data_IF_466042779992
#
_entry.id   IF_466042779992
#
_cell.length_a   1.000
_cell.length_b   1.000
_cell.length_c   1.000
_cell.angle_alpha   90.00
_cell.angle_beta   90.00
_cell.angle_gamma   90.00
#
_symmetry.space_group_name_H-M   'P 1'
#
loop_
_entity.id
_entity.type
_entity.pdbx_description
1 polymer ?
#
# COMPACT_ATOMS: atom_id res chain seq x y z
N UNK A 1 -4.70 -13.39 -31.98
CA UNK A 1 -5.98 -13.34 -31.08
C UNK A 1 -4.90 -12.91 -29.44
N UNK A 2 -3.85 -13.67 -29.32
CA UNK A 2 -3.00 -14.08 -27.86
C UNK A 2 -2.17 -12.73 -27.69
N UNK A 3 -2.17 -11.82 -28.36
CA UNK A 3 -1.21 -10.23 -28.17
C UNK A 3 -2.08 -9.35 -27.51
N UNK A 4 -3.18 -9.27 -28.15
CA UNK A 4 -4.50 -8.20 -27.59
C UNK A 4 -4.53 -8.43 -25.80
N UNK A 5 -4.27 -9.76 -25.70
CA UNK A 5 -4.78 -9.93 -23.84
C UNK A 5 -3.51 -9.74 -22.87
N UNK A 6 -2.24 -10.06 -23.73
CA UNK A 6 -1.47 -9.12 -22.97
C UNK A 6 -1.18 -8.05 -23.01
N UNK A 7 -1.37 -6.79 -23.68
CA UNK A 7 -1.51 -5.84 -24.23
C UNK A 7 -2.43 -5.30 -22.63
N UNK A 8 -3.68 -6.12 -22.65
CA UNK A 8 -4.68 -5.29 -22.13
C UNK A 8 -4.60 -5.81 -20.74
N UNK A 9 -3.23 -6.36 -20.00
CA UNK A 9 -3.42 -7.28 -18.78
C UNK A 9 -2.22 -6.15 -18.06
N UNK A 10 -1.02 -5.80 -19.38
CA UNK A 10 0.30 -4.42 -18.75
C UNK A 10 -0.68 -3.34 -18.85
N UNK A 11 -1.53 -2.99 -19.28
CA UNK A 11 -2.31 -1.68 -18.99
C UNK A 11 -2.99 -1.39 -17.98
N UNK A 12 -3.37 -2.64 -17.75
CA UNK A 12 -4.30 -2.54 -16.48
C UNK A 12 -3.46 -2.71 -14.88
N UNK A 13 -2.21 -3.44 -14.82
CA UNK A 13 -1.44 -3.67 -14.11
C UNK A 13 -0.28 -2.11 -14.01
N UNK A 14 -0.26 -1.40 -15.16
CA UNK A 14 0.92 -0.60 -15.37
C UNK A 14 0.32 0.66 -15.38
N UNK A 15 -0.77 1.16 -15.51
CA UNK A 15 -1.04 2.55 -15.81
C UNK A 15 -2.51 2.30 -16.07
N UNK A 16 -3.88 2.27 -14.78
CA UNK A 16 -4.76 2.06 -14.65
C UNK A 16 -5.80 3.83 -14.60
N UNK A 17 -5.04 4.91 -14.62
CA UNK A 17 -5.22 6.28 -14.88
C UNK A 17 -4.58 6.82 -16.29
N UNK A 18 -5.53 7.65 -16.80
CA UNK A 18 -4.86 8.22 -17.86
C UNK A 18 -4.12 9.76 -17.57
N UNK A 19 -2.59 10.14 -17.78
CA UNK A 19 -1.67 10.75 -17.43
C UNK A 19 -2.58 11.91 -17.71
N UNK A 20 -2.70 12.88 -16.79
CA UNK A 20 -3.19 14.37 -16.81
C UNK A 20 -1.62 15.02 -17.59
N UNK A 21 -1.67 15.08 -19.03
CA UNK A 21 -0.14 15.88 -18.87
C UNK A 21 -0.42 17.67 -18.61
N UNK A 22 0.02 18.14 -17.90
CA UNK A 22 0.38 19.18 -17.54
C UNK A 22 0.41 20.16 -18.93
N UNK A 23 0.13 20.99 -19.48
CA UNK A 23 0.19 22.27 -20.07
C UNK A 23 0.97 22.49 -19.47
N UNK A 24 2.05 23.13 -19.48
CA UNK A 24 2.91 24.61 -19.36
C UNK A 24 2.88 25.69 -19.86
N UNK A 25 1.79 26.50 -19.67
CA UNK A 25 1.35 27.62 -20.26
C UNK A 25 1.98 28.92 -19.26
N UNK A 26 3.10 29.50 -20.19
CA UNK A 26 3.87 30.46 -19.75
C UNK A 26 2.56 32.07 -19.90
N UNK A 27 2.68 31.97 -18.67
CA UNK A 27 1.48 33.00 -18.42
C UNK A 27 2.27 34.64 -18.27
N UNK A 28 1.92 35.64 -19.45
CA UNK A 28 2.75 36.99 -19.19
C UNK A 28 2.15 37.85 -17.90
N UNK A 29 3.12 38.72 -17.41
CA UNK A 29 2.49 39.71 -16.20
C UNK A 29 1.89 40.70 -16.76
N UNK A 30 1.08 40.80 -15.88
CA UNK A 30 -0.16 41.97 -16.34
C UNK A 30 -0.79 42.22 -14.90
N UNK A 31 -0.72 42.44 -13.59
CA UNK A 31 -1.27 43.32 -12.42
C UNK A 31 -2.51 44.38 -12.70
N UNK A 32 -3.68 43.37 -12.73
CA UNK A 32 -5.12 44.17 -12.07
C UNK A 32 -5.23 44.15 -11.08
N UNK A 33 -5.38 45.89 -10.72
CA UNK A 33 -5.94 46.09 -9.67
C UNK A 33 -7.40 44.82 -8.88
N UNK A 34 -7.02 45.02 -7.24
CA UNK A 34 -8.33 44.11 -7.16
C UNK A 34 -9.19 45.38 -6.35
N UNK A 35 -10.70 45.09 -6.91
CA UNK A 35 -11.88 46.07 -6.47
C UNK A 35 -11.81 46.50 -4.95
N UNK A 36 -11.98 47.23 -4.39
CA UNK A 36 -12.36 47.52 -3.12
C UNK A 36 -13.37 46.83 -2.78
N UNK A 37 -13.81 46.33 -1.96
CA UNK A 37 -14.23 45.91 -1.00
C UNK A 37 -15.93 46.44 -0.78
N UNK A 38 -17.15 45.98 -1.61
CA UNK A 38 -18.49 46.38 -1.56
C UNK A 38 -19.22 45.87 -0.61
N UNK A 39 -19.04 46.78 1.07
CA UNK A 39 -20.06 46.33 1.94
C UNK A 39 -21.69 45.79 2.10
N UNK A 40 -22.09 45.87 0.40
CA UNK A 40 -23.65 45.93 0.03
C UNK A 40 -23.78 44.71 0.04
N UNK A 41 -22.85 44.05 -0.63
CA UNK A 41 -23.64 41.91 -0.77
C UNK A 41 -23.07 41.29 0.30
N UNK A 42 -23.85 42.07 1.63
CA UNK A 42 -24.15 40.80 3.09
C UNK A 42 -25.81 40.84 2.91
N UNK A 43 -25.94 39.95 2.13
CA UNK A 43 -27.67 39.23 2.44
C UNK A 43 -27.83 37.78 2.59
N UNK A 44 -27.66 37.50 3.28
CA UNK A 44 -27.81 36.47 3.88
C UNK A 44 -28.60 35.09 3.20
N UNK A 45 -27.46 34.38 2.62
CA UNK A 45 -27.92 33.22 2.21
C UNK A 45 -28.58 32.32 3.84
N UNK A 46 -29.62 32.14 3.52
CA UNK A 46 -30.02 31.48 4.43
C UNK A 46 -29.48 30.23 5.03
N UNK A 47 -29.14 30.18 6.20
CA UNK A 47 -28.58 29.27 7.23
C UNK A 47 -29.20 28.40 7.23
N UNK A 48 -30.37 28.28 6.78
CA UNK A 48 -31.14 26.58 7.15
C UNK A 48 -31.24 26.05 5.79
N UNK A 49 -30.64 27.01 4.00
CA UNK A 49 -30.26 26.22 3.31
C UNK A 49 -28.51 25.62 3.04
N UNK A 50 -27.87 26.47 3.69
CA UNK A 50 -26.49 26.23 4.05
C UNK A 50 -26.86 24.74 5.05
N UNK A 51 -27.37 24.74 6.21
CA UNK A 51 -27.83 23.75 6.93
C UNK A 51 -28.18 22.14 6.52
N UNK A 52 -29.17 22.56 5.30
CA UNK A 52 -29.47 21.55 4.68
C UNK A 52 -28.85 20.91 3.25
N UNK A 53 -28.06 21.68 2.50
CA UNK A 53 -26.69 21.18 2.02
C UNK A 53 -25.93 20.92 2.96
N UNK A 54 -25.48 20.89 4.06
CA UNK A 54 -25.01 19.99 4.98
C UNK A 54 -25.17 18.69 5.19
N UNK A 55 -26.76 18.64 5.38
CA UNK A 55 -27.06 17.54 6.10
C UNK A 55 -27.43 16.85 4.91
N UNK A 56 -27.57 17.44 3.30
CA UNK A 56 -27.36 15.99 2.81
C UNK A 56 -26.34 15.76 1.89
N UNK A 57 -25.11 16.72 2.48
CA UNK A 57 -23.80 16.29 2.26
C UNK A 57 -23.21 14.96 3.86
N UNK A 58 -24.05 15.43 4.90
CA UNK A 58 -24.10 14.80 6.14
C UNK A 58 -24.67 12.85 6.06
N UNK A 59 -25.23 12.82 5.15
CA UNK A 59 -26.03 11.60 5.22
C UNK A 59 -24.76 10.35 4.13
N UNK A 60 -24.51 9.51 4.38
CA UNK A 60 -23.32 9.04 3.94
C UNK A 60 -23.78 7.75 4.24
N UNK A 61 -25.74 7.50 4.29
CA UNK A 61 -26.35 6.10 4.09
C UNK A 61 -27.05 5.54 3.19
N UNK A 62 -26.19 5.95 1.88
CA UNK A 62 -27.05 5.45 0.60
C UNK A 62 -26.89 3.83 1.01
N UNK A 63 -28.21 3.63 1.44
CA UNK A 63 -28.39 2.05 1.23
C UNK A 63 -28.41 1.47 0.19
N UNK A 64 -27.32 0.77 0.18
CA UNK A 64 -26.60 -0.24 -1.26
C UNK A 64 -28.09 -0.79 -1.62
N UNK A 65 -28.60 -0.41 -2.67
CA UNK A 65 -29.51 -1.63 -3.33
C UNK A 65 -29.27 -3.16 -2.82
N UNK A 66 -30.41 -3.62 -2.93
CA UNK A 66 -30.22 -4.91 -2.58
C UNK A 66 -29.37 -6.01 -3.29
N UNK A 67 -29.48 -5.15 -5.02
CA UNK A 67 -28.58 -5.69 -6.11
C UNK A 67 -27.16 -5.50 -5.58
N UNK A 68 -26.73 -4.27 -5.41
CA UNK A 68 -25.63 -3.70 -4.50
C UNK A 68 -25.33 -4.54 -3.86
N UNK A 69 -25.49 -4.57 -2.87
CA UNK A 69 -25.20 -5.72 -1.44
C UNK A 69 -25.08 -7.20 -1.97
N UNK A 70 -25.57 -7.46 -2.64
CA UNK A 70 -25.41 -8.86 -3.49
C UNK A 70 -24.02 -9.14 -3.70
N UNK A 71 -23.75 -8.42 -5.05
CA UNK A 71 -23.06 -7.86 -5.73
C UNK A 71 -21.57 -7.73 -4.66
N UNK A 72 -21.21 -6.92 -4.08
CA UNK A 72 -20.43 -6.19 -3.01
C UNK A 72 -20.09 -8.09 -2.26
N UNK A 73 -21.22 -8.46 -1.72
CA UNK A 73 -20.75 -10.16 -0.83
C UNK A 73 -20.28 -11.10 -2.08
N UNK A 74 -20.90 -10.79 -3.14
CA UNK A 74 -19.89 -12.15 -3.85
C UNK A 74 -18.94 -11.48 -4.51
N UNK A 75 -18.39 -10.30 -4.93
CA UNK A 75 -17.09 -9.70 -4.83
C UNK A 75 -16.32 -10.11 -3.76
N UNK A 76 -16.95 -9.80 -2.50
CA UNK A 76 -15.87 -10.33 -1.40
C UNK A 76 -15.58 -11.36 -1.54
N UNK A 77 -16.58 -12.42 -1.62
CA UNK A 77 -16.84 -14.18 -1.19
C UNK A 77 -15.60 -14.46 -2.70
N UNK A 78 -15.43 -14.23 -3.95
CA UNK A 78 -14.68 -14.56 -4.79
C UNK A 78 -13.37 -13.96 -4.62
N UNK A 79 -13.30 -12.85 -4.14
CA UNK A 79 -11.96 -12.22 -3.77
C UNK A 79 -10.68 -12.66 -2.70
N UNK A 80 -12.03 -13.19 -1.58
CA UNK A 80 -11.29 -14.23 -0.40
C UNK A 80 -11.04 -15.34 -1.16
N UNK A 81 -12.38 -16.53 -1.92
CA UNK A 81 -11.43 -17.24 -2.49
C UNK A 81 -10.82 -17.81 -3.19
N UNK A 82 -10.09 -16.50 -4.25
CA UNK A 82 -9.70 -16.22 -5.26
C UNK A 82 -8.18 -16.84 -4.07
N UNK A 83 -7.77 -15.96 -3.09
CA UNK A 83 -6.44 -15.42 -2.63
C UNK A 83 -6.26 -16.92 -2.02
N UNK A 84 -7.91 -17.53 -1.12
CA UNK A 84 -7.06 -18.91 -0.72
C UNK A 84 -6.78 -19.63 -1.70
N UNK A 85 -7.44 -20.12 -2.96
CA UNK A 85 -7.08 -21.05 -3.98
C UNK A 85 -4.93 -20.75 -4.63
N UNK A 86 -4.74 -19.45 -4.56
CA UNK A 86 -3.65 -19.28 -4.76
C UNK A 86 -2.46 -19.34 -3.66
N UNK A 87 -2.91 -18.81 -2.55
CA UNK A 87 -1.80 -19.22 -1.59
C UNK A 87 -1.88 -20.98 -1.22
N UNK A 88 -2.92 -21.64 -1.27
CA UNK A 88 -3.26 -22.65 -1.12
C UNK A 88 -2.29 -23.61 -2.29
N UNK A 89 -2.42 -23.07 -3.51
CA UNK A 89 -1.97 -24.13 -4.89
C UNK A 89 -0.09 -23.29 -4.73
N UNK A 90 -0.19 -22.47 -4.05
CA UNK A 90 1.40 -21.91 -3.58
C UNK A 90 2.13 -22.81 -2.49
N UNK A 91 1.66 -22.95 -1.60
CA UNK A 91 1.87 -23.58 -0.38
C UNK A 91 1.93 -25.46 -1.05
N UNK A 92 1.05 -26.09 -2.10
CA UNK A 92 1.33 -27.60 -2.31
C UNK A 92 2.82 -27.26 -3.24
N UNK A 93 2.90 -26.59 -4.20
CA UNK A 93 4.37 -25.94 -4.71
C UNK A 93 5.75 -25.95 -3.69
N UNK A 94 5.31 -24.72 -2.60
CA UNK A 94 6.61 -24.59 -1.93
C UNK A 94 6.37 -25.85 -0.86
N UNK A 95 5.67 -26.43 -0.31
CA UNK A 95 6.00 -27.21 0.67
C UNK A 95 7.51 -28.20 0.29
N UNK A 96 7.38 -29.11 -1.10
CA UNK A 96 8.78 -30.08 -1.15
C UNK A 96 9.77 -29.18 -1.17
N UNK A 97 9.48 -28.42 -1.93
CA UNK A 97 10.46 -27.19 -2.02
C UNK A 97 11.31 -26.30 -0.53
N UNK A 98 10.62 -26.57 0.04
CA UNK A 98 11.12 -26.32 1.34
C UNK A 98 12.03 -27.46 2.20
N UNK A 99 11.57 -28.70 1.73
CA UNK A 99 12.72 -29.65 2.37
C UNK A 99 14.16 -29.58 1.52
N UNK A 100 14.24 -28.90 0.64
CA UNK A 100 15.46 -28.69 0.31
C UNK A 100 16.60 -28.00 0.86
N UNK A 101 17.88 -27.91 0.73
CA UNK A 101 18.73 -26.71 1.56
C UNK A 101 18.45 -25.30 1.19
N UNK A 102 18.48 -24.81 2.01
CA UNK A 102 18.10 -23.25 2.04
C UNK A 102 19.26 -22.50 0.92
N UNK A 103 18.91 -22.57 -0.11
CA UNK A 103 20.03 -21.99 -1.10
C UNK A 103 19.42 -20.24 -1.72
N UNK A 104 20.89 -19.19 -2.39
CA UNK A 104 19.76 -18.12 -2.52
C UNK A 104 18.80 -18.27 -3.74
N UNK A 105 18.52 -19.37 -5.16
CA UNK A 105 18.10 -19.93 -5.46
C UNK A 105 16.50 -20.39 -5.40
N UNK A 106 16.53 -20.81 -4.30
CA UNK A 106 15.46 -20.94 -3.36
C UNK A 106 14.41 -20.24 -2.92
N UNK A 107 15.03 -19.11 -2.07
CA UNK A 107 14.59 -17.83 -2.03
C UNK A 107 14.26 -17.43 -2.85
N UNK A 108 15.07 -17.03 -4.21
CA UNK A 108 14.70 -16.17 -5.02
C UNK A 108 12.92 -16.84 -5.66
N UNK A 109 13.28 -18.27 -6.09
CA UNK A 109 11.77 -18.94 -6.76
C UNK A 109 10.77 -18.32 -5.79
N UNK A 110 11.22 -18.66 -4.44
CA UNK A 110 9.95 -18.35 -3.22
C UNK A 110 9.24 -16.81 -3.26
N UNK A 111 10.27 -16.03 -3.36
CA UNK A 111 9.73 -14.57 -3.55
C UNK A 111 9.00 -14.21 -5.08
N UNK A 112 9.81 -14.76 -6.26
CA UNK A 112 9.31 -14.49 -7.62
C UNK A 112 8.21 -15.40 -7.81
N UNK A 113 7.44 -16.70 -7.02
CA UNK A 113 6.04 -17.29 -6.57
C UNK A 113 5.31 -16.51 -6.06
N UNK A 114 5.79 -15.67 -4.63
CA UNK A 114 4.64 -14.33 -4.42
C UNK A 114 4.56 -13.83 -5.11
N UNK A 115 5.62 -13.11 -5.72
CA UNK A 115 5.10 -11.68 -7.01
C UNK A 115 4.23 -12.27 -7.51
N UNK A 116 4.87 -13.13 -8.53
CA UNK A 116 3.56 -13.57 -9.58
C UNK A 116 1.92 -14.08 -9.26
N UNK A 117 1.91 -14.79 -7.97
CA UNK A 117 0.64 -15.31 -7.22
C UNK A 117 0.10 -13.70 -7.30
N UNK A 118 0.70 -12.64 -6.16
CA UNK A 118 -0.05 -11.54 -5.82
C UNK A 118 -0.23 -10.54 -6.85
N UNK A 119 0.71 -10.27 -8.15
CA UNK A 119 0.33 -9.84 -9.53
C UNK A 119 -0.74 -10.03 -9.72
N UNK A 120 -1.03 -11.68 -10.23
CA UNK A 120 -2.38 -12.42 -10.63
C UNK A 120 -3.60 -11.97 -10.10
N UNK A 121 -3.42 -12.08 -8.49
CA UNK A 121 -4.84 -11.65 -7.63
C UNK A 121 -5.15 -10.33 -8.32
N UNK A 122 -3.94 -9.41 -8.00
CA UNK A 122 -4.23 -7.96 -7.70
C UNK A 122 -5.07 -7.53 -9.41
N UNK A 123 -4.56 -8.88 -10.60
CA UNK A 123 -5.26 -8.62 -11.85
C UNK A 123 -6.75 -8.73 -11.64
N UNK A 124 -6.87 -10.15 -10.79
CA UNK A 124 -8.34 -10.81 -10.95
C UNK A 124 -9.27 -9.95 -10.57
N UNK A 125 -8.82 -9.36 -9.75
CA UNK A 125 -9.51 -8.00 -8.86
C UNK A 125 -9.92 -7.01 -9.75
N UNK A 126 -9.14 -6.50 -10.68
CA UNK A 126 -8.85 -5.57 -11.64
C UNK A 126 -10.04 -5.61 -12.51
N UNK A 127 -9.52 -6.92 -13.11
CA UNK A 127 -10.90 -7.07 -13.84
C UNK A 127 -11.97 -6.67 -14.19
N UNK A 128 -12.96 -7.19 -12.88
CA UNK A 128 -14.41 -6.72 -12.98
C UNK A 128 -14.47 -5.49 -12.31
N UNK A 129 -13.26 -4.43 -12.17
CA UNK A 129 -13.56 -3.11 -11.33
C UNK A 129 -14.14 -3.38 -10.23
N UNK A 130 -13.54 -4.35 -9.51
CA UNK A 130 -14.12 -4.38 -7.90
C UNK A 130 -12.69 -3.52 -7.19
N UNK A 131 -11.52 -3.36 -7.69
CA UNK A 131 -10.60 -2.45 -6.86
C UNK A 131 -9.85 -1.67 -8.39
N UNK A 132 -9.32 -0.26 -8.13
CA UNK A 132 -8.86 0.47 -8.96
C UNK A 132 -7.29 1.04 -8.09
N UNK A 133 -5.98 0.43 -9.04
CA UNK A 133 -4.60 0.62 -8.25
C UNK A 133 -3.70 1.70 -9.22
N UNK A 134 -2.83 2.64 -8.60
CA UNK A 134 -2.47 3.04 -9.04
C UNK A 134 -0.89 3.19 -8.53
N UNK A 135 -0.19 2.12 -9.13
CA UNK A 135 1.21 1.30 -8.33
C UNK A 135 2.37 1.99 -9.27
N UNK A 136 1.97 3.01 -10.08
CA UNK A 136 3.43 3.60 -10.82
C UNK A 136 4.41 3.58 -10.32
N UNK A 137 4.64 4.33 -9.30
CA UNK A 137 5.34 5.28 -8.27
C UNK A 137 5.91 4.35 -7.93
N UNK A 138 6.29 3.03 -7.65
CA UNK A 138 7.01 1.89 -7.63
C UNK A 138 7.77 1.19 -8.43
N UNK A 139 7.58 1.35 -9.69
CA UNK A 139 8.23 0.97 -10.65
C UNK A 139 9.44 1.82 -10.24
N UNK A 140 9.36 2.87 -10.75
CA UNK A 140 10.92 3.74 -10.62
C UNK A 140 12.12 3.50 -9.76
N UNK A 141 11.56 2.50 -8.81
CA UNK A 141 12.33 1.71 -7.48
C UNK A 141 13.00 0.37 -8.29
N UNK A 142 12.41 -0.01 -9.02
CA UNK A 142 12.83 -1.60 -9.16
C UNK A 142 14.35 -1.74 -9.79
N UNK A 143 15.35 -0.37 -10.20
CA UNK A 143 16.51 -0.54 -10.49
C UNK A 143 17.06 0.41 -9.45
N UNK A 144 17.29 0.60 -8.20
CA UNK A 144 17.01 1.46 -7.35
C UNK A 144 18.36 1.13 -6.54
N UNK A 145 19.23 1.38 -5.95
CA UNK A 145 20.16 0.24 -4.94
C UNK A 145 19.23 0.06 -4.04
N UNK A 146 19.76 -1.02 -3.13
CA UNK A 146 19.63 -1.43 -2.16
C UNK A 146 18.54 -0.41 -0.70
N UNK A 147 17.09 -0.32 -1.10
CA UNK A 147 16.31 0.60 -0.09
C UNK A 147 15.57 -0.21 0.98
N UNK A 148 15.54 0.69 2.30
CA UNK A 148 14.12 0.08 3.33
C UNK A 148 13.50 0.73 2.48
N UNK A 149 12.70 0.31 2.21
CA UNK A 149 10.87 0.38 1.49
C UNK A 149 9.70 0.48 3.24
N UNK A 150 9.74 1.84 3.50
CA UNK A 150 8.68 2.35 5.17
C UNK A 150 7.71 2.73 4.33
N UNK A 151 6.03 1.70 3.93
CA UNK A 151 5.14 2.12 3.47
C UNK A 151 3.97 2.44 4.96
N UNK A 152 3.28 3.47 4.95
CA UNK A 152 2.28 3.08 6.12
C UNK A 152 1.78 2.24 5.82
N UNK A 153 0.72 1.74 6.64
CA UNK A 153 0.04 0.13 6.81
C UNK A 153 -1.28 0.49 7.09
N UNK A 154 -2.42 1.19 6.04
CA UNK A 154 -3.93 0.92 6.37
C UNK A 154 -4.47 -0.15 6.13
N UNK A 155 -3.99 -1.11 5.71
CA UNK A 155 -4.84 -2.35 5.16
C UNK A 155 -4.29 -3.68 5.43
N UNK A 156 -4.62 -4.47 4.73
CA UNK A 156 -3.27 -6.08 4.89
C UNK A 156 -3.10 -6.38 3.31
N UNK A 157 -3.75 -5.65 2.43
CA UNK A 157 -3.45 -5.80 0.98
C UNK A 157 -1.84 -5.20 0.77
N UNK A 158 -1.49 -4.11 1.64
CA UNK A 158 -0.43 -3.05 1.58
C UNK A 158 0.54 -4.15 1.03
N UNK A 159 1.27 -5.01 1.71
CA UNK A 159 2.25 -6.22 1.32
C UNK A 159 2.15 -6.35 0.32
N UNK A 160 0.37 -7.08 -0.53
CA UNK A 160 0.34 -7.45 -2.01
C UNK A 160 0.97 -6.61 -2.85
N UNK A 161 0.29 -5.00 -2.61
CA UNK A 161 0.51 -4.19 -3.25
C UNK A 161 2.10 -4.15 -3.64
N UNK A 162 2.64 -3.92 -2.82
CA UNK A 162 4.33 -3.83 -3.08
C UNK A 162 5.34 -5.11 -3.42
N UNK A 163 4.72 -6.15 -3.03
CA UNK A 163 5.54 -7.43 -3.49
C UNK A 163 4.84 -8.01 -4.20
N UNK A 164 3.81 -7.47 -5.08
CA UNK A 164 3.81 -7.56 -6.59
C UNK A 164 4.53 -6.92 -7.91
N UNK A 165 5.48 -5.83 -7.39
CA UNK A 165 5.97 -5.02 -8.15
C UNK A 165 7.35 -5.22 -7.87
N UNK A 166 7.74 -6.08 -6.95
CA UNK A 166 9.05 -6.28 -6.87
C UNK A 166 9.25 -8.00 -6.43
N UNK A 167 10.34 -8.62 -7.60
CA UNK A 167 9.99 -9.83 -7.80
C UNK A 167 11.39 -10.64 -7.07
N UNK A 168 12.06 -9.51 -6.05
CA UNK A 168 13.23 -10.46 -5.32
C UNK A 168 13.62 -9.64 -4.27
N UNK A 169 12.51 -9.05 -3.49
CA UNK A 169 12.56 -7.83 -2.18
C UNK A 169 12.53 -9.03 -0.52
N UNK A 170 12.99 -8.49 -0.12
CA UNK A 170 13.11 -9.29 1.30
C UNK A 170 11.64 -8.41 2.52
N UNK A 171 11.32 -8.99 3.24
CA UNK A 171 10.52 -8.51 4.04
C UNK A 171 10.23 -8.85 5.34
N UNK A 172 9.64 -7.89 5.96
CA UNK A 172 9.84 -8.09 7.86
C UNK A 172 8.19 -8.08 8.02
N UNK A 173 8.05 -9.86 8.55
CA UNK A 173 6.70 -10.39 8.60
C UNK A 173 6.63 -10.70 10.03
N UNK A 174 5.12 -10.48 10.50
CA UNK A 174 4.44 -10.90 12.11
C UNK A 174 5.12 -11.96 11.83
N UNK A 175 5.52 -12.67 13.19
CA UNK A 175 6.12 -14.21 13.24
C UNK A 175 5.13 -15.18 13.21
N UNK A 176 3.59 -14.80 13.32
CA UNK A 176 3.09 -15.91 13.44
C UNK A 176 2.27 -15.75 12.42
N UNK A 177 2.65 -15.53 10.85
CA UNK A 177 2.36 -15.55 9.61
C UNK A 177 3.13 -16.70 9.27
N UNK A 178 4.31 -16.88 9.93
CA UNK A 178 5.17 -18.27 9.23
C UNK A 178 4.97 -19.32 9.46
N UNK A 179 3.79 -19.47 10.56
CA UNK A 179 3.35 -20.58 11.08
C UNK A 179 1.60 -20.85 10.69
N UNK A 180 1.05 -19.93 9.79
CA UNK A 180 -0.13 -19.70 9.35
C UNK A 180 0.06 -20.72 8.28
N UNK A 181 -0.92 -21.85 8.45
CA UNK A 181 -1.41 -22.99 7.18
C UNK A 181 -1.35 -22.88 5.77
N UNK A 182 -2.06 -21.21 5.51
CA UNK A 182 -2.07 -21.10 3.79
C UNK A 182 -0.97 -20.19 3.81
N UNK A 183 -0.37 -19.12 4.28
CA UNK A 183 0.85 -18.39 4.00
C UNK A 183 1.90 -18.98 4.52
N UNK A 184 2.05 -19.46 5.39
CA UNK A 184 3.64 -19.53 6.25
C UNK A 184 4.42 -20.64 5.46
N UNK A 185 4.20 -21.47 4.66
CA UNK A 185 5.33 -21.97 3.80
C UNK A 185 5.71 -21.12 2.80
N UNK A 186 5.18 -20.47 2.01
CA UNK A 186 5.66 -19.68 0.73
C UNK A 186 6.58 -18.26 1.20
N UNK A 187 6.24 -17.99 2.77
CA UNK A 187 6.50 -16.59 3.22
C UNK A 187 7.83 -17.41 3.96
N UNK A 188 7.75 -18.99 4.59
CA UNK A 188 9.72 -19.64 4.46
C UNK A 188 10.34 -19.59 3.74
N UNK A 189 9.65 -20.39 2.72
CA UNK A 189 10.36 -20.44 1.24
C UNK A 189 11.18 -19.17 0.85
N UNK A 190 10.23 -18.19 0.88
CA UNK A 190 10.70 -16.56 0.02
C UNK A 190 11.86 -16.13 1.29
N UNK A 191 12.19 -17.08 2.48
CA UNK A 191 13.02 -16.28 3.48
C UNK A 191 12.97 -15.16 3.73
N UNK A 192 11.48 -14.67 4.65
CA UNK A 192 11.19 -13.84 5.11
C UNK A 192 11.14 -13.12 6.55
N UNK A 193 11.34 -12.40 6.76
CA UNK A 193 12.18 -12.24 8.47
C UNK A 193 11.21 -11.86 9.33
N UNK A 194 10.96 -12.67 10.37
CA UNK A 194 10.11 -12.74 11.36
C UNK A 194 10.35 -11.72 12.58
N UNK A 195 9.28 -10.63 13.25
CA UNK A 195 9.84 -9.77 13.79
C UNK A 195 9.83 -10.38 15.31
N UNK A 196 9.50 -11.72 15.79
CA UNK A 196 9.87 -11.66 16.92
C UNK A 196 10.83 -11.51 17.75
N UNK A 197 12.22 -11.48 17.25
CA UNK A 197 13.36 -11.49 17.66
C UNK A 197 14.15 -10.26 17.25
N UNK A 198 14.02 -9.62 18.15
CA UNK A 198 14.56 -8.34 17.53
C UNK A 198 15.92 -8.17 17.18
N UNK A 199 17.33 -8.61 17.41
CA UNK A 199 18.30 -9.04 17.31
C UNK A 199 18.53 -9.43 15.79
N UNK A 200 17.84 -10.83 15.95
CA UNK A 200 17.79 -11.89 14.72
C UNK A 200 17.64 -10.49 13.48
N UNK A 201 16.04 -10.04 13.53
CA UNK A 201 15.38 -9.58 12.80
C UNK A 201 16.30 -8.76 12.00
N UNK A 202 16.84 -7.51 13.01
CA UNK A 202 17.30 -6.61 12.63
C UNK A 202 18.87 -7.07 11.89
N UNK A 203 19.91 -8.04 12.15
CA UNK A 203 20.66 -8.36 11.53
C UNK A 203 20.41 -9.40 9.93
N UNK A 204 19.18 -10.20 10.05
CA UNK A 204 18.42 -10.66 9.02
C UNK A 204 17.92 -9.68 7.86
N UNK A 205 17.60 -8.25 8.02
CA UNK A 205 17.47 -7.52 7.50
C UNK A 205 18.57 -6.67 6.84
N UNK A 206 19.27 -6.43 7.85
CA UNK A 206 20.90 -5.46 7.28
C UNK A 206 21.50 -6.47 6.30
N UNK A 207 21.68 -7.76 6.24
CA UNK A 207 22.53 -8.60 5.50
C UNK A 207 21.48 -8.71 4.41
N UNK A 208 20.01 -8.99 4.12
CA UNK A 208 19.27 -8.87 3.07
C UNK A 208 19.91 -7.33 2.03
N UNK A 209 19.91 -6.35 2.71
CA UNK A 209 20.32 -4.87 2.28
C UNK A 209 21.67 -5.27 1.66
N UNK A 210 22.63 -5.85 2.40
CA UNK A 210 23.90 -5.72 2.07
C UNK A 210 24.42 -6.83 0.53
N UNK A 211 23.47 -7.57 0.42
CA UNK A 211 23.07 -8.87 -0.42
C UNK A 211 22.66 -7.86 -1.71
N UNK A 212 21.83 -6.94 -1.52
CA UNK A 212 21.68 -6.03 -2.68
C UNK A 212 20.01 -5.70 -3.07
N UNK A 213 19.88 -6.18 -1.99
CA UNK A 213 18.27 -6.85 -2.16
C UNK A 213 17.08 -5.50 -1.27
N UNK A 214 16.13 -5.41 -1.79
CA UNK A 214 15.38 -3.80 -1.05
C UNK A 214 14.90 -5.06 -0.14
N UNK A 215 14.63 -3.82 1.06
CA UNK A 215 13.59 -4.75 2.48
C UNK A 215 12.51 -3.92 2.35
N UNK A 216 10.91 -4.56 2.26
CA UNK A 216 10.15 -4.43 2.86
C UNK A 216 9.44 -4.32 4.32
N UNK A 217 9.74 -3.05 5.10
CA UNK A 217 9.50 -2.82 6.57
C UNK A 217 8.01 -1.93 6.79
N UNK A 218 7.45 -2.23 7.18
CA UNK A 218 6.42 -1.59 7.69
C UNK A 218 6.93 -0.67 9.03
N UNK A 219 7.13 1.05 9.13
CA UNK A 219 7.67 1.01 10.58
C UNK A 219 6.70 1.31 11.76
N UNK A 220 5.89 1.00 11.34
CA UNK A 220 4.29 1.26 12.70
C UNK A 220 4.44 0.14 13.22
N UNK A 221 5.05 -1.39 12.63
CA UNK A 221 4.99 -2.68 13.52
C UNK A 221 3.44 -3.72 12.90
N UNK A 222 2.47 -2.34 12.56
CA UNK A 222 1.15 -3.55 12.55
C UNK A 222 0.22 -2.36 12.16
N UNK A 223 -0.73 -2.86 11.37
CA UNK A 223 -1.91 -1.74 10.58
C UNK A 223 -2.35 -0.88 11.12
N UNK A 224 -2.46 0.63 10.41
CA UNK A 224 -2.82 2.01 11.39
C UNK A 224 -4.40 1.68 12.00
N UNK A 225 -4.33 2.21 13.07
CA UNK A 225 -5.52 2.00 14.19
C UNK A 225 -5.56 3.51 14.74
N UNK A 226 -4.25 4.09 14.58
CA UNK A 226 -4.77 5.73 14.99
C UNK A 226 -4.70 6.93 13.84
N UNK A 227 -5.28 7.38 13.43
CA UNK A 227 -5.28 8.64 12.02
C UNK A 227 -4.41 9.37 12.78
N UNK A 228 -3.52 9.99 11.95
CA UNK A 228 -2.75 9.23 10.54
C UNK A 228 -1.98 8.54 10.24
N UNK A 229 -1.47 7.71 11.46
CA UNK A 229 -0.36 7.05 11.55
C UNK A 229 -0.43 6.32 13.08
N UNK A 230 0.26 5.22 13.33
CA UNK A 230 0.41 4.86 14.66
C UNK A 230 2.03 5.08 15.24
N UNK A 231 2.22 5.44 16.47
CA UNK A 231 3.61 5.67 17.03
C UNK A 231 4.70 4.40 15.80
N UNK A 232 5.77 5.46 15.45
CA UNK A 232 6.29 4.61 14.58
C UNK A 232 7.72 3.71 15.63
N UNK A 233 8.13 2.58 14.91
CA UNK A 233 9.43 1.69 15.79
C UNK A 233 10.86 2.22 15.54
N UNK A 234 11.56 2.10 16.66
CA UNK A 234 12.91 2.52 16.00
C UNK A 234 13.99 1.36 14.83
N UNK A 235 13.04 0.44 14.36
CA UNK A 235 14.01 -0.99 13.64
C UNK A 235 14.03 0.25 12.03
N UNK A 236 12.80 0.76 11.61
CA UNK A 236 13.77 1.22 10.03
C UNK A 236 14.71 1.88 10.29
N UNK A 237 14.89 2.91 11.09
CA UNK A 237 16.47 3.48 10.94
C UNK A 237 17.35 2.87 11.67
N UNK A 238 17.50 2.18 12.57
CA UNK A 238 18.42 1.44 12.69
C UNK A 238 18.88 0.37 12.00
N UNK A 239 17.78 0.12 11.02
CA UNK A 239 18.62 -1.43 9.91
C UNK A 239 19.26 -0.32 8.77
N UNK A 240 18.85 0.87 8.52
CA UNK A 240 19.26 1.77 7.46
C UNK A 240 20.45 2.22 8.09
N UNK A 241 20.37 2.10 9.40
CA UNK A 241 22.21 2.59 9.72
C UNK A 241 22.95 1.92 9.38
N UNK A 242 22.69 0.83 10.28
CA UNK A 242 23.51 -0.06 10.09
C UNK A 242 23.84 -1.35 8.53
N UNK A 243 22.94 -0.97 7.76
CA UNK A 243 22.96 -1.08 6.56
C UNK A 243 23.52 -0.02 6.01
N UNK A 244 23.75 1.21 5.66
CA UNK A 244 24.17 2.29 5.75
C UNK A 244 23.16 2.52 3.98
N UNK A 245 22.09 1.86 4.12
CA UNK A 245 20.97 2.23 2.95
C UNK A 245 20.08 3.14 3.40
N UNK A 246 19.46 3.94 2.33
CA UNK A 246 19.01 4.99 2.37
C UNK A 246 17.05 4.09 2.75
N UNK A 247 16.31 5.04 3.22
CA UNK A 247 14.53 5.06 3.83
C UNK A 247 13.80 5.42 2.91
N UNK A 248 13.37 4.58 2.03
CA UNK A 248 12.25 5.51 0.79
C UNK A 248 11.01 5.36 1.58
N UNK A 249 10.26 6.35 1.54
CA UNK A 249 8.72 6.56 2.40
C UNK A 249 7.88 6.25 0.99
N UNK A 250 7.09 5.61 1.32
CA UNK A 250 5.94 4.75 0.46
C UNK A 250 4.43 5.10 1.44
N UNK A 251 3.46 6.09 0.67
CA UNK A 251 2.41 6.55 0.76
C UNK A 251 1.35 5.91 0.48
N UNK A 252 0.39 5.09 1.12
CA UNK A 252 -1.00 4.13 0.49
C UNK A 252 -1.93 4.96 0.84
N UNK A 253 -2.42 5.43 0.15
CA UNK A 253 -3.89 6.14 -0.09
C UNK A 253 -4.72 5.53 -0.38
N UNK A 254 -5.88 4.97 0.38
CA UNK A 254 -7.05 4.25 -0.15
C UNK A 254 -8.29 5.08 0.42
N UNK A 255 -9.47 5.00 -0.22
CA UNK A 255 -11.22 5.34 -0.35
C UNK A 255 -11.82 4.51 1.14
N UNK A 256 -10.83 3.42 1.13
CA UNK A 256 -11.84 1.86 2.00
C UNK A 256 -10.82 1.92 3.33
N UNK A 257 -11.60 1.68 4.46
CA UNK A 257 -10.81 1.07 5.50
C UNK A 257 -11.08 -0.65 5.08
N UNK A 258 -11.37 -1.13 4.15
CA UNK A 258 -11.41 -2.71 4.05
C UNK A 258 -10.01 -3.56 4.18
N UNK A 259 -9.97 -3.75 5.17
CA UNK A 259 -8.87 -4.88 5.65
C UNK A 259 -8.43 -4.34 6.54
N UNK A 260 -8.54 -3.48 7.23
CA UNK A 260 -7.89 -2.37 8.08
C UNK A 260 -7.74 -3.33 9.91
N UNK A 261 -7.17 -2.60 10.29
CA UNK A 261 -6.90 -3.67 11.75
C UNK A 261 -8.28 -4.38 12.65
N UNK A 262 -9.12 -3.45 12.17
CA UNK A 262 -10.66 -3.62 13.34
C UNK A 262 -11.43 -3.95 12.02
N UNK A 263 -11.26 -4.24 10.73
CA UNK A 263 -12.15 -4.94 9.63
C UNK A 263 -13.00 -6.13 9.81
N UNK A 264 -13.91 -6.33 10.52
CA UNK A 264 -14.94 -7.70 9.94
C UNK A 264 -14.33 -8.38 8.64
N UNK A 265 -13.73 -9.48 8.70
CA UNK A 265 -13.29 -10.33 6.69
C UNK A 265 -14.32 -10.36 6.48
N UNK A 266 -15.51 -10.89 6.39
CA UNK A 266 -17.09 -10.46 5.76
C UNK A 266 -17.69 -9.74 6.13
N UNK A 267 -17.51 -8.31 6.21
CA UNK A 267 -18.16 -7.03 5.88
C UNK A 267 -17.49 -6.66 4.58
N UNK A 268 -18.58 -7.01 3.97
CA UNK A 268 -18.45 -6.10 2.63
C UNK A 268 -17.88 -4.85 2.49
N UNK A 269 -17.20 -4.25 1.68
CA UNK A 269 -16.46 -3.34 1.23
C UNK A 269 -17.47 -2.32 0.21
N UNK A 270 -17.36 -1.05 -0.15
CA UNK A 270 -18.19 -0.30 -0.77
C UNK A 270 -17.25 -0.35 -2.26
N UNK A 271 -17.39 -0.77 -2.74
CA UNK A 271 -17.05 -0.57 -4.45
C UNK A 271 -16.76 0.75 -5.41
N UNK A 272 -15.68 0.67 -6.16
CA UNK A 272 -14.70 0.40 -6.46
C UNK A 272 -13.78 0.63 -5.48
N UNK A 273 -13.23 -0.08 -4.59
CA UNK A 273 -11.87 -0.04 -3.60
C UNK A 273 -10.38 0.80 -4.26
N UNK A 274 -10.59 2.33 -4.25
CA UNK A 274 -9.48 2.86 -4.88
C UNK A 274 -7.84 2.42 -4.09
N UNK A 275 -7.02 2.48 -4.51
CA UNK A 275 -5.24 2.56 -3.82
C UNK A 275 -4.37 3.48 -4.95
N UNK A 276 -4.31 4.32 -4.52
CA UNK A 276 -2.99 5.37 -5.02
C UNK A 276 -1.70 5.06 -4.03
N UNK A 277 -0.98 4.31 -4.43
CA UNK A 277 0.70 4.29 -3.96
C UNK A 277 1.52 5.60 -4.17
N UNK A 278 1.62 6.49 -3.98
CA UNK A 278 2.87 7.76 -4.00
C UNK A 278 4.12 7.73 -3.45
N UNK A 279 5.54 7.75 -3.29
CA UNK A 279 6.62 8.03 -3.46
C UNK A 279 6.56 9.15 -2.41
N UNK A 280 7.19 9.08 -1.33
CA UNK A 280 7.74 9.94 -0.39
C UNK A 280 8.72 10.71 -0.38
N UNK A 281 9.30 11.04 0.76
CA UNK A 281 11.09 11.87 0.69
C UNK A 281 11.73 10.42 1.35
N UNK A 282 12.89 10.37 0.35
CA UNK A 282 14.06 9.33 0.64
C UNK A 282 14.87 10.38 1.89
N UNK A 283 15.09 9.54 2.92
CA UNK A 283 15.46 9.82 3.71
C UNK A 283 17.06 8.62 4.11
N UNK A 284 18.20 9.37 3.78
CA UNK A 284 19.69 9.13 4.06
C UNK A 284 19.71 8.07 5.34
N UNK A 285 21.05 7.12 5.57
CA UNK A 285 20.81 6.55 6.58
C UNK A 285 21.14 7.12 7.74
N UNK A 286 20.24 7.18 8.97
CA UNK A 286 20.27 8.19 10.28
C UNK A 286 21.38 8.06 11.00
N UNK A 287 22.32 8.95 11.53
CA UNK A 287 22.99 9.03 12.68
C UNK A 287 22.71 8.83 13.83
N UNK A 288 21.48 9.74 14.03
CA UNK A 288 20.85 9.16 15.54
C UNK A 288 19.58 8.50 15.43
N UNK A 289 19.09 7.53 15.58
CA UNK A 289 17.63 6.97 15.46
C UNK A 289 16.74 6.93 15.75
N UNK A 290 17.02 7.67 17.26
CA UNK A 290 15.34 8.33 17.56
C UNK A 290 15.19 9.27 17.05
N UNK A 291 15.81 10.02 16.93
CA UNK A 291 15.55 11.73 16.44
C UNK A 291 15.18 11.16 15.19
N UNK A 292 15.56 10.36 14.55
CA UNK A 292 15.24 9.79 12.95
C UNK A 292 14.37 9.44 13.03
N UNK A 293 13.43 8.65 14.52
CA UNK A 293 11.51 8.22 14.36
C UNK A 293 11.00 9.50 14.47
N UNK A 294 11.63 10.18 15.34
CA UNK A 294 10.49 11.22 15.42
C UNK A 294 9.56 11.99 14.41
N UNK A 295 11.45 12.40 13.60
CA UNK A 295 11.21 13.44 12.21
C UNK A 295 10.34 12.50 11.14
N UNK A 296 10.75 11.22 11.21
CA UNK A 296 9.71 10.02 10.07
C UNK A 296 8.35 9.97 10.49
N UNK A 297 8.06 9.98 11.65
CA UNK A 297 6.75 10.00 12.57
C UNK A 297 6.41 11.89 11.60
N UNK A 298 6.46 12.65 12.22
CA UNK A 298 6.12 13.88 11.57
C UNK A 298 5.88 13.99 10.26
N UNK A 299 6.78 13.90 9.57
CA UNK A 299 6.75 13.32 8.08
C UNK A 299 5.50 12.97 7.44
N UNK A 300 5.11 11.59 8.20
CA UNK A 300 3.79 10.94 7.69
C UNK A 300 3.07 11.18 8.02
N UNK A 301 2.93 12.24 9.40
CA UNK A 301 1.70 13.13 9.77
C UNK A 301 1.49 13.86 9.29
N UNK A 302 1.84 14.57 8.56
CA UNK A 302 2.37 15.44 7.53
C UNK A 302 1.50 15.36 6.48
N UNK A 303 2.40 14.61 5.73
CA UNK A 303 1.72 13.94 4.29
C UNK A 303 0.76 13.48 4.45
N UNK A 304 0.06 12.12 5.08
CA UNK A 304 -0.92 11.78 5.07
C UNK A 304 -2.32 12.60 5.49
N UNK A 305 -2.18 14.27 6.41
CA UNK A 305 -3.29 14.96 6.87
C UNK A 305 -3.31 15.93 5.01
N UNK A 306 -2.66 15.90 4.39
CA UNK A 306 -2.52 16.65 3.19
C UNK A 306 -3.48 15.86 2.26
N UNK A 307 -3.23 14.35 2.00
CA UNK A 307 -3.89 13.72 1.39
C UNK A 307 -5.07 14.05 1.02
N UNK A 308 -6.12 14.09 0.41
CA UNK A 308 -8.01 14.08 0.59
C UNK A 308 -8.34 13.32 0.05
N UNK A 309 -7.60 11.90 0.63
CA UNK A 309 -8.66 10.84 0.62
C UNK A 309 -10.13 10.85 1.53
N UNK A 310 -11.02 11.02 1.13
CA UNK A 310 -11.94 11.71 1.88
C UNK A 310 -12.32 10.83 2.92
N UNK A 311 -12.09 11.08 4.24
CA UNK A 311 -12.77 9.95 5.38
C UNK A 311 -14.40 9.69 5.09
N UNK A 312 -14.66 8.76 4.24
CA UNK A 312 -15.97 8.24 4.64
C UNK A 312 -15.87 7.06 5.53
N UNK A 313 -16.52 8.20 7.00
CA UNK A 313 -16.38 7.59 8.24
C UNK A 313 -17.73 6.44 8.20
#
# INVERSE_FOLDING_TARGET
>A
MREGKHALIHRILHNPFPSTQQQTETAPHGSRPVPPFDPQYGETADMNEVHSLARERANPRQTASPLEAVYQCMALALGLGLLAILCIGWSIVALPLSLLPSSTWIRELGRNGINRGFRAYLGCLALPGWIRLDLAALDSLQDAPPLVLAPNHPGLLDAVLILSRFANMGCVVKADLLNHPLLGTGARLAGYIPNNRRYRMIHAAVEELRTGHHLLLFPEGTRTTRIPINPLKNSPGLIASKAGAPIQTILIETNSRFLGKDWPLFRRPTLPIVIKVRLGRRFPPPKQVRTFTTELEQYFASELQRSPVSSDS
#
